data_IF_118438512012
#
_entry.id   IF_118438512012
#
_cell.length_a   1.000
_cell.length_b   1.000
_cell.length_c   1.000
_cell.angle_alpha   90.00
_cell.angle_beta   90.00
_cell.angle_gamma   90.00
#
_symmetry.space_group_name_H-M   'P 1'
#
loop_
_entity.id
_entity.type
_entity.pdbx_description
1 polymer ?
#
# COMPACT_ATOMS: atom_id res chain seq x y z
N UNK A 1 46.33 -19.26 3.45
CA UNK A 1 44.87 -19.74 3.22
C UNK A 1 44.07 -18.90 4.54
N UNK A 2 43.68 -17.62 3.16
CA UNK A 2 42.75 -16.89 4.06
C UNK A 2 41.51 -17.44 3.32
N UNK A 3 40.82 -17.62 4.77
CA UNK A 3 39.00 -18.33 4.44
C UNK A 3 38.79 -17.10 4.55
N UNK A 4 38.29 -16.61 3.38
CA UNK A 4 37.20 -15.60 3.73
C UNK A 4 35.82 -16.14 3.82
N UNK A 5 35.39 -15.94 5.24
CA UNK A 5 34.02 -16.10 5.81
C UNK A 5 33.30 -15.23 4.50
N UNK A 6 32.63 -15.87 3.80
CA UNK A 6 31.88 -15.20 2.78
C UNK A 6 30.45 -15.14 4.18
N UNK A 7 30.35 -14.21 4.92
CA UNK A 7 29.28 -13.15 5.82
C UNK A 7 28.28 -14.03 4.95
N UNK A 8 27.30 -14.45 6.00
CA UNK A 8 26.41 -14.81 5.48
C UNK A 8 25.07 -13.81 4.97
N UNK A 9 25.38 -14.15 3.75
CA UNK A 9 24.52 -12.85 2.40
C UNK A 9 23.25 -13.91 3.23
N UNK A 10 22.24 -12.34 3.37
CA UNK A 10 20.82 -12.76 3.85
C UNK A 10 20.28 -13.32 2.60
N UNK A 11 20.24 -14.51 2.23
CA UNK A 11 20.00 -14.97 0.97
C UNK A 11 18.62 -14.29 0.32
N UNK A 12 18.55 -13.88 -1.00
CA UNK A 12 17.12 -13.71 -1.48
C UNK A 12 16.31 -14.69 -1.25
N UNK A 13 16.24 -15.87 -0.97
CA UNK A 13 15.76 -16.91 -0.30
C UNK A 13 15.33 -17.56 0.98
N UNK A 14 15.87 -16.15 2.07
CA UNK A 14 15.64 -16.35 3.24
C UNK A 14 13.92 -16.25 3.73
N UNK A 15 13.39 -16.99 4.11
CA UNK A 15 11.72 -17.71 4.23
C UNK A 15 11.70 -16.47 5.63
N UNK A 16 12.28 -15.97 6.15
CA UNK A 16 11.79 -14.82 7.33
C UNK A 16 11.11 -13.83 6.56
N UNK A 17 12.12 -13.00 5.66
CA UNK A 17 11.98 -12.09 4.51
C UNK A 17 10.91 -12.52 3.49
N UNK A 18 9.97 -13.36 3.04
CA UNK A 18 9.07 -13.45 2.16
C UNK A 18 8.11 -13.06 2.64
N UNK A 19 7.23 -12.35 2.12
CA UNK A 19 6.11 -11.82 1.92
C UNK A 19 4.77 -12.71 1.39
N UNK A 20 3.59 -12.84 1.63
CA UNK A 20 2.81 -14.08 1.34
C UNK A 20 2.10 -14.05 -0.01
N UNK A 21 2.76 -15.53 -0.54
CA UNK A 21 1.04 -16.11 -1.10
C UNK A 21 2.09 -17.81 -0.89
N UNK A 22 1.30 -18.50 -0.84
CA UNK A 22 1.43 -19.79 -0.65
C UNK A 22 2.08 -20.72 -1.67
N UNK A 23 1.71 -20.47 -2.64
CA UNK A 23 2.53 -19.93 -4.28
C UNK A 23 3.55 -19.38 -4.82
N UNK A 24 3.93 -18.32 -4.26
CA UNK A 24 4.99 -17.36 -4.61
C UNK A 24 5.46 -16.59 -3.36
N UNK A 25 6.68 -17.03 -2.90
CA UNK A 25 7.35 -16.27 -2.05
C UNK A 25 8.14 -15.58 -2.43
N UNK A 26 7.31 -14.31 -2.60
CA UNK A 26 7.75 -12.56 -2.94
C UNK A 26 8.99 -12.41 -1.37
N UNK A 27 10.02 -12.03 -2.19
CA UNK A 27 10.84 -10.89 -1.43
C UNK A 27 10.08 -10.13 -0.91
N UNK A 28 10.45 -9.02 0.29
CA UNK A 28 10.13 -8.15 1.20
C UNK A 28 10.15 -6.80 0.24
N UNK A 29 11.18 -6.84 0.03
CA UNK A 29 11.58 -5.74 -1.02
C UNK A 29 10.76 -5.55 -2.18
N UNK A 30 10.68 -6.65 -3.25
CA UNK A 30 9.50 -6.79 -4.50
C UNK A 30 8.04 -6.50 -3.81
N UNK A 31 7.67 -7.02 -3.00
CA UNK A 31 6.32 -6.31 -2.84
C UNK A 31 6.55 -5.54 -2.01
N UNK A 32 6.98 -4.90 -1.44
CA UNK A 32 7.15 -2.97 -0.96
C UNK A 32 7.39 -2.71 -2.81
N UNK A 33 7.93 -2.41 -3.24
CA UNK A 33 8.03 -1.91 -4.67
C UNK A 33 6.62 -2.21 -5.24
N UNK A 34 6.12 -3.06 -5.11
CA UNK A 34 4.98 -3.46 -6.11
C UNK A 34 4.01 -2.76 -5.42
N UNK A 35 3.90 -3.10 -4.07
CA UNK A 35 2.59 -1.94 -3.05
C UNK A 35 2.74 -0.33 -3.45
N UNK A 36 3.77 -0.32 -3.53
CA UNK A 36 4.11 1.62 -3.53
C UNK A 36 3.91 1.49 -5.34
N UNK A 37 4.11 0.89 -6.39
CA UNK A 37 3.56 1.45 -7.65
C UNK A 37 2.25 1.41 -7.88
N UNK A 38 1.30 0.33 -7.13
CA UNK A 38 0.26 0.59 -7.12
C UNK A 38 -0.28 1.30 -6.40
N UNK A 39 0.36 1.97 -5.11
CA UNK A 39 -0.04 3.32 -4.44
C UNK A 39 -0.07 4.56 -5.73
N UNK A 40 0.96 4.31 -6.38
CA UNK A 40 1.35 5.63 -7.22
C UNK A 40 0.23 5.50 -8.52
N UNK A 41 0.17 4.72 -8.82
CA UNK A 41 -1.65 4.39 -9.76
C UNK A 41 -2.23 4.79 -9.28
N UNK A 42 -2.98 4.60 -8.05
CA UNK A 42 -4.04 5.12 -7.61
C UNK A 42 -4.11 6.44 -7.10
N UNK A 43 -2.89 6.96 -6.83
CA UNK A 43 -2.93 8.60 -6.46
C UNK A 43 -2.84 9.24 -7.67
N UNK A 44 -2.44 8.87 -8.43
CA UNK A 44 -2.28 9.28 -10.36
C UNK A 44 -3.44 9.25 -10.63
N UNK A 45 -4.50 7.94 -10.94
CA UNK A 45 -5.58 8.12 -10.97
C UNK A 45 -6.68 9.39 -10.06
N UNK A 46 -6.34 9.46 -8.81
CA UNK A 46 -7.34 10.23 -7.93
C UNK A 46 -6.93 11.91 -8.27
N UNK A 47 -5.98 11.72 -8.82
CA UNK A 47 -5.74 13.57 -9.18
C UNK A 47 -6.26 13.38 -10.65
N UNK A 48 -6.01 12.90 -11.29
CA UNK A 48 -6.72 12.97 -12.63
C UNK A 48 -8.27 13.57 -12.82
N UNK A 49 -9.00 12.31 -11.28
CA UNK A 49 -10.40 12.98 -11.56
C UNK A 49 -10.65 13.68 -10.55
N UNK A 50 -10.08 13.95 -9.64
CA UNK A 50 -10.32 15.08 -8.64
C UNK A 50 -9.15 16.64 -9.17
N UNK A 51 -8.78 16.96 -9.89
CA UNK A 51 -8.59 17.85 -11.03
C UNK A 51 -9.58 18.61 -11.58
N UNK A 52 -10.66 18.43 -11.30
CA UNK A 52 -11.93 18.93 -11.86
C UNK A 52 -12.75 19.87 -11.14
N UNK A 53 -12.16 19.88 -10.01
CA UNK A 53 -12.63 21.17 -8.95
C UNK A 53 -11.57 20.76 -8.23
N UNK A 54 -10.06 20.26 -7.92
CA UNK A 54 -9.54 19.83 -6.84
C UNK A 54 -8.65 21.51 -5.95
N UNK A 55 -8.89 21.20 -5.00
CA UNK A 55 -8.17 22.05 -3.95
C UNK A 55 -6.49 21.95 -3.72
N UNK A 56 -6.09 22.45 -3.78
CA UNK A 56 -4.56 22.76 -4.08
C UNK A 56 -3.80 21.76 -3.34
N UNK A 57 -4.02 21.92 -2.01
CA UNK A 57 -3.66 21.15 -0.87
C UNK A 57 -4.12 19.87 -1.21
N UNK A 58 -4.78 19.17 -1.34
CA UNK A 58 -4.79 17.81 -1.72
C UNK A 58 -4.09 17.63 -2.57
N UNK A 59 -3.79 18.48 -3.61
CA UNK A 59 -2.54 17.63 -4.57
C UNK A 59 -1.08 17.84 -4.43
N UNK A 60 -0.86 18.94 -3.67
CA UNK A 60 0.21 18.81 -2.86
C UNK A 60 0.54 17.71 -1.95
N UNK A 61 -0.50 17.44 -1.09
CA UNK A 61 -0.66 16.36 -0.03
C UNK A 61 -0.28 15.01 -1.01
N UNK A 62 -0.96 14.80 -2.23
CA UNK A 62 -0.64 13.43 -2.89
C UNK A 62 0.88 13.55 -3.61
N UNK A 63 1.07 14.45 -4.23
CA UNK A 63 2.37 14.61 -4.55
C UNK A 63 3.41 13.89 -3.95
N UNK A 64 3.25 14.51 -2.47
CA UNK A 64 3.98 14.63 -1.29
C UNK A 64 4.26 13.14 -1.00
N UNK A 65 3.21 12.90 -1.30
CA UNK A 65 3.07 11.11 -0.13
C UNK A 65 3.42 10.18 -1.35
N UNK A 66 3.64 10.27 -2.63
CA UNK A 66 4.38 9.67 -3.89
C UNK A 66 5.82 10.21 -3.80
N UNK A 67 6.19 11.13 -4.12
CA UNK A 67 7.60 11.39 -3.96
C UNK A 67 8.14 10.78 -2.71
N UNK A 68 8.02 11.12 -1.19
CA UNK A 68 7.80 10.28 -0.14
C UNK A 68 7.95 8.52 -0.21
N UNK A 69 7.20 8.19 -0.88
CA UNK A 69 6.83 6.43 -0.90
C UNK A 69 8.22 6.02 -1.84
N UNK A 70 8.32 6.20 -3.37
CA UNK A 70 9.29 6.28 -3.99
C UNK A 70 10.28 6.27 -3.84
N UNK A 71 11.01 7.40 -3.09
CA UNK A 71 12.16 7.63 -2.20
C UNK A 71 12.46 7.03 -1.27
N UNK A 72 11.39 6.55 -0.24
CA UNK A 72 11.93 5.58 0.72
C UNK A 72 11.94 3.97 0.54
N UNK A 73 11.35 3.83 -0.54
CA UNK A 73 10.91 2.43 -0.98
C UNK A 73 11.64 1.88 -1.90
N UNK A 74 12.08 2.85 -3.00
CA UNK A 74 13.30 2.56 -3.91
C UNK A 74 14.89 2.72 -3.51
N UNK A 75 14.84 3.81 -2.99
CA UNK A 75 16.46 4.19 -1.83
C UNK A 75 16.54 2.98 -0.70
N UNK A 76 15.73 2.46 -0.65
CA UNK A 76 15.64 1.18 0.69
C UNK A 76 15.77 2.24 2.13
N UNK A 77 15.72 3.21 2.00
CA UNK A 77 15.96 4.40 3.00
C UNK A 77 14.88 4.11 4.29
N UNK A 78 15.26 3.79 5.18
CA UNK A 78 14.59 3.32 6.99
C UNK A 78 14.03 4.69 7.23
N UNK A 79 14.54 5.67 7.20
CA UNK A 79 14.27 7.42 7.86
C UNK A 79 12.87 8.19 7.29
N UNK A 80 13.11 8.10 6.15
CA UNK A 80 11.76 8.34 5.19
C UNK A 80 10.40 7.48 5.08
N UNK A 81 10.88 6.20 5.12
CA UNK A 81 10.17 5.03 5.38
C UNK A 81 9.12 4.80 6.57
N UNK A 82 10.03 5.39 7.61
CA UNK A 82 8.81 5.39 8.98
C UNK A 82 8.01 6.80 8.69
N UNK A 83 8.81 7.86 7.97
CA UNK A 83 7.51 8.99 7.97
C UNK A 83 6.56 8.93 6.75
N UNK A 84 6.83 7.99 5.93
CA UNK A 84 5.96 7.99 5.24
C UNK A 84 4.53 6.52 5.97
N UNK A 85 5.17 5.48 6.80
CA UNK A 85 4.16 5.26 7.16
C UNK A 85 3.19 5.48 8.29
N UNK A 86 4.07 6.39 8.88
CA UNK A 86 2.83 7.03 9.75
C UNK A 86 2.07 8.27 8.97
N UNK A 87 2.60 8.76 7.72
CA UNK A 87 1.80 9.66 7.32
C UNK A 87 0.55 9.11 7.02
N UNK A 88 0.52 8.44 6.45
CA UNK A 88 -0.07 6.69 5.69
C UNK A 88 -1.24 6.28 6.16
N UNK A 89 -0.86 5.93 7.53
CA UNK A 89 -1.75 6.01 8.44
C UNK A 89 -2.97 6.86 9.23
N UNK A 90 -1.92 7.79 9.58
CA UNK A 90 -2.77 9.15 9.74
C UNK A 90 -4.11 9.74 8.35
N UNK A 91 -3.62 9.32 7.24
CA UNK A 91 -4.13 10.14 6.09
C UNK A 91 -5.41 8.83 6.05
N UNK A 92 -5.27 7.05 6.43
CA UNK A 92 -5.81 6.31 6.51
C UNK A 92 -7.32 6.13 7.22
N UNK A 93 -6.42 6.63 8.83
CA UNK A 93 -6.94 7.04 9.92
C UNK A 93 -8.53 8.12 9.97
N UNK A 94 -8.00 9.18 8.85
CA UNK A 94 -8.80 9.95 9.25
C UNK A 94 -9.85 10.45 7.71
N UNK A 95 -9.55 9.00 7.00
CA UNK A 95 -10.76 8.76 5.61
C UNK A 95 -11.60 7.87 7.08
N UNK A 96 -11.07 6.87 7.46
CA UNK A 96 -12.04 6.53 8.15
C UNK A 96 -12.76 6.59 9.33
N UNK A 97 -12.30 7.20 9.89
CA UNK A 97 -13.35 8.65 10.84
C UNK A 97 -14.26 9.56 10.41
N UNK A 98 -13.71 9.97 8.75
CA UNK A 98 -14.73 10.56 8.56
C UNK A 98 -15.79 9.79 7.79
N UNK A 99 -15.26 8.74 7.30
CA UNK A 99 -16.26 7.57 6.49
C UNK A 99 -17.57 7.42 7.44
N UNK A 100 -17.06 6.62 8.73
CA UNK A 100 -18.12 6.60 10.03
C UNK A 100 -18.69 7.89 10.42
N UNK A 101 -18.54 9.20 10.08
CA UNK A 101 -19.25 10.41 10.78
C UNK A 101 -20.05 10.46 9.81
N UNK A 102 -20.15 10.39 8.25
CA UNK A 102 -21.03 10.28 7.59
C UNK A 102 -21.84 9.23 7.64
N UNK A 103 -21.46 8.36 8.20
CA UNK A 103 -22.45 7.02 8.01
C UNK A 103 -23.40 7.42 9.22
N UNK A 104 -22.54 7.88 10.25
CA UNK A 104 -23.59 7.87 11.54
C UNK A 104 -24.32 9.31 11.01
N UNK A 105 -24.25 9.87 10.58
CA UNK A 105 -25.03 11.49 9.76
C UNK A 105 -26.51 11.13 9.60
N UNK A 106 -25.86 10.21 8.26
CA UNK A 106 -26.67 9.89 7.35
C UNK A 106 -27.77 8.61 8.40
N UNK A 107 -27.35 7.82 8.93
CA UNK A 107 -28.68 7.31 10.05
C UNK A 107 -29.40 8.04 10.82
N UNK A 108 -28.52 8.80 11.81
CA UNK A 108 -29.34 9.92 12.83
C UNK A 108 -30.39 10.71 11.69
N UNK A 109 -29.88 11.14 10.44
CA UNK A 109 -30.77 12.48 10.10
C UNK A 109 -31.71 11.57 9.05
N UNK A 110 -31.40 10.50 8.29
CA UNK A 110 -32.63 9.70 7.67
C UNK A 110 -33.57 8.85 8.63
N UNK A 111 -33.14 8.77 9.86
CA UNK A 111 -34.30 7.77 10.97
C UNK A 111 -35.36 9.27 11.65
N UNK A 112 -34.69 10.08 11.54
CA UNK A 112 -35.33 11.42 12.07
C UNK A 112 -36.26 12.37 10.71
N UNK A 113 -35.82 11.95 9.75
CA UNK A 113 -36.67 12.32 8.27
C UNK A 113 -37.75 11.23 8.22
N UNK A 114 -37.67 9.99 8.96
CA UNK A 114 -38.42 9.01 8.66
C UNK A 114 -39.52 9.00 9.81
N UNK A 115 -39.95 9.89 11.06
CA UNK A 115 -40.53 9.72 11.94
C UNK A 115 -42.03 10.47 11.73
N UNK A 116 -41.57 11.57 10.23
CA UNK A 116 -42.86 12.16 10.10
C UNK A 116 -43.56 11.75 8.65
N UNK A 117 -43.65 10.59 8.40
CA UNK A 117 -44.25 9.98 7.20
C UNK A 117 -44.16 8.83 6.66
N UNK A 118 -45.19 8.19 7.29
CA UNK A 118 -45.19 6.70 6.80
C UNK A 118 -44.80 6.24 5.26
N UNK A 119 -45.09 7.46 4.53
CA UNK A 119 -44.80 6.68 2.75
C UNK A 119 -42.94 6.83 2.78
N UNK A 120 -42.45 7.44 3.83
CA UNK A 120 -40.86 7.35 3.31
C UNK A 120 -39.91 6.97 4.23
N UNK A 121 -40.49 5.79 4.60
CA UNK A 121 -39.72 4.63 5.61
C UNK A 121 -38.97 3.48 4.06
N UNK A 122 -39.76 3.40 3.07
CA UNK A 122 -39.44 2.89 2.19
C UNK A 122 -38.02 3.26 1.00
N UNK A 123 -38.47 5.09 1.29
CA UNK A 123 -37.06 5.95 0.42
C UNK A 123 -35.98 5.83 1.20
N UNK A 124 -36.08 5.51 2.73
CA UNK A 124 -34.96 5.78 4.07
C UNK A 124 -34.43 3.96 3.86
N UNK A 125 -34.89 3.02 3.97
CA UNK A 125 -34.75 1.69 4.14
C UNK A 125 -34.00 1.56 2.50
N UNK A 126 -33.72 2.00 1.41
CA UNK A 126 -33.11 2.43 -0.37
C UNK A 126 -32.33 2.71 0.34
N UNK A 127 -32.35 4.05 0.39
CA UNK A 127 -31.05 4.84 0.71
C UNK A 127 -29.82 4.37 2.05
N UNK A 128 -30.56 3.49 2.86
CA UNK A 128 -29.40 3.09 4.20
C UNK A 128 -28.93 1.83 3.68
N UNK A 129 -29.58 0.70 2.98
CA UNK A 129 -29.18 -0.69 2.32
C UNK A 129 -28.78 -0.01 0.68
N UNK A 130 -28.33 1.11 0.51
CA UNK A 130 -27.09 1.32 -0.95
C UNK A 130 -26.11 2.19 0.00
N UNK A 131 -26.01 2.45 0.71
CA UNK A 131 -25.13 2.82 0.96
C UNK A 131 -23.87 1.88 1.89
N UNK A 132 -25.02 0.84 2.68
CA UNK A 132 -24.25 -0.06 3.33
C UNK A 132 -23.76 -1.09 2.25
N UNK A 133 -24.20 -1.63 1.12
CA UNK A 133 -23.87 -2.25 0.16
C UNK A 133 -22.73 -1.49 -0.60
N UNK A 134 -22.50 -0.42 -0.32
CA UNK A 134 -21.37 0.68 -1.34
C UNK A 134 -20.23 0.71 -0.08
N UNK A 135 -20.43 0.54 1.24
CA UNK A 135 -19.45 0.78 2.65
C UNK A 135 -19.05 -0.99 1.97
N UNK A 136 -19.68 -1.86 1.82
CA UNK A 136 -19.61 -3.06 2.20
C UNK A 136 -18.46 -3.80 0.70
N UNK A 137 -18.77 -2.65 -0.03
CA UNK A 137 -18.32 -3.43 -1.86
C UNK A 137 -16.90 -2.75 -1.55
N UNK A 138 -16.82 -1.61 -1.00
CA UNK A 138 -15.78 -0.56 -1.53
C UNK A 138 -14.55 -0.27 -0.42
N UNK A 139 -15.39 0.06 0.46
CA UNK A 139 -14.76 0.25 1.77
C UNK A 139 -14.06 -0.64 2.43
N UNK A 140 -14.35 -1.70 2.71
CA UNK A 140 -13.57 -2.80 2.85
C UNK A 140 -12.47 -3.16 2.42
N UNK A 141 -12.63 -3.53 1.12
CA UNK A 141 -11.72 -3.95 0.33
C UNK A 141 -10.77 -2.83 -0.13
N UNK A 142 -10.64 -1.67 0.54
CA UNK A 142 -10.00 -0.31 0.36
C UNK A 142 -9.39 -0.84 1.93
N UNK A 143 -9.76 -1.01 2.70
CA UNK A 143 -9.81 -1.09 4.08
C UNK A 143 -8.05 -2.42 4.20
N UNK A 144 -9.00 -3.29 3.78
CA UNK A 144 -8.31 -4.22 3.66
C UNK A 144 -6.93 -4.70 2.46
N UNK A 145 -6.93 -3.63 1.67
CA UNK A 145 -5.37 -3.21 0.27
C UNK A 145 -4.88 -2.56 1.35
N UNK A 146 -5.29 -1.39 2.40
CA UNK A 146 -4.42 -0.64 3.27
C UNK A 146 -3.55 -1.32 3.72
N UNK A 147 -4.51 -1.90 4.68
CA UNK A 147 -4.09 -2.91 5.92
C UNK A 147 -2.93 -3.88 5.67
N UNK A 148 -2.91 -4.36 4.65
CA UNK A 148 -2.08 -5.23 3.58
C UNK A 148 -1.15 -4.13 3.02
N UNK A 149 -1.21 -3.55 2.65
CA UNK A 149 0.25 -2.05 2.05
C UNK A 149 0.88 -2.29 3.71
N UNK A 150 0.32 -1.57 4.66
CA UNK A 150 0.71 -1.29 5.97
C UNK A 150 1.54 -2.32 6.47
N UNK A 151 1.00 -3.91 6.57
CA UNK A 151 1.77 -4.65 6.91
C UNK A 151 3.03 -5.22 5.92
N UNK A 152 3.50 -5.07 4.57
CA UNK A 152 4.30 -5.11 3.76
C UNK A 152 5.33 -3.71 3.96
N UNK A 153 4.79 -2.76 4.31
CA UNK A 153 5.63 -1.63 4.90
C UNK A 153 6.36 -1.89 5.88
N UNK A 154 5.80 -2.20 6.80
CA UNK A 154 6.30 -2.54 8.20
C UNK A 154 7.24 -3.70 8.42
N UNK A 155 7.07 -4.52 8.03
CA UNK A 155 8.10 -5.92 7.36
C UNK A 155 9.29 -5.09 6.52
N UNK A 156 8.64 -4.44 5.55
CA UNK A 156 10.36 -3.90 4.69
C UNK A 156 11.06 -2.93 5.25
N UNK A 157 10.10 -2.17 6.77
CA UNK A 157 11.04 -1.65 7.94
C UNK A 157 11.65 -2.17 8.32
N UNK A 158 11.12 -3.21 8.65
CA UNK A 158 12.21 -4.27 9.77
C UNK A 158 12.96 -4.87 9.38
N UNK A 159 13.11 -5.06 7.96
CA UNK A 159 13.70 -5.82 7.35
C UNK A 159 15.62 -4.94 7.39
N UNK A 160 14.72 -3.46 6.83
CA UNK A 160 15.83 -2.46 6.35
C UNK A 160 16.67 -2.53 8.06
N UNK A 161 16.33 -2.33 8.71
CA UNK A 161 16.38 -2.31 10.43
C UNK A 161 17.35 -3.54 10.50
N UNK A 162 17.14 -5.18 10.40
CA UNK A 162 17.94 -5.76 10.66
C UNK A 162 19.45 -5.97 9.39
N UNK A 163 19.07 -5.61 8.16
CA UNK A 163 20.14 -4.84 7.36
C UNK A 163 21.11 -4.59 8.09
N UNK A 164 20.90 -2.84 8.37
CA UNK A 164 21.77 -1.85 8.41
C UNK A 164 22.20 -2.16 9.80
N UNK A 165 21.83 -3.15 10.60
CA UNK A 165 22.21 -3.46 12.07
C UNK A 165 23.83 -4.52 11.50
N UNK A 166 23.07 -5.37 10.81
CA UNK A 166 24.24 -6.07 9.96
C UNK A 166 25.65 -5.77 9.21
N UNK A 167 25.36 -4.26 8.66
CA UNK A 167 26.22 -3.28 8.05
C UNK A 167 26.32 -4.36 6.27
N UNK A 168 24.96 -4.31 5.73
CA UNK A 168 25.02 -5.25 4.57
C UNK A 168 24.37 -4.16 3.77
N UNK A 169 25.23 -4.38 2.05
CA UNK A 169 24.94 -3.62 1.22
C UNK A 169 23.76 -4.14 0.54
N UNK A 170 22.82 -2.70 -0.02
CA UNK A 170 21.81 -3.43 -0.75
C UNK A 170 21.58 -4.21 -1.43
N UNK A 171 20.23 -4.96 -1.71
CA UNK A 171 20.36 -6.50 -2.55
C UNK A 171 19.87 -5.12 -4.32
N UNK A 172 21.19 -5.81 -4.80
CA UNK A 172 20.95 -6.08 -6.21
C UNK A 172 20.66 -6.86 -7.14
N UNK A 173 19.16 -6.94 -7.69
CA UNK A 173 18.36 -7.66 -8.10
C UNK A 173 19.45 -7.75 -9.81
N UNK A 174 20.23 -8.80 -10.02
CA UNK A 174 21.21 -8.65 -11.21
C UNK A 174 19.82 -9.39 -12.16
N UNK A 175 19.73 -8.59 -13.09
CA UNK A 175 18.80 -9.16 -14.21
C UNK A 175 19.76 -10.01 -14.41
N UNK A 176 19.18 -11.53 -14.88
CA UNK A 176 19.58 -12.53 -15.31
C UNK A 176 19.19 -12.18 -16.95
N UNK A 177 20.04 -11.29 -17.56
CA UNK A 177 20.36 -11.60 -19.18
C UNK A 177 20.54 -12.82 -19.06
N UNK A 178 19.89 -14.11 -19.61
CA UNK A 178 19.54 -14.94 -21.15
C UNK A 178 20.47 -14.34 -22.51
N UNK A 179 21.89 -14.93 -21.79
CA UNK A 179 22.60 -14.91 -22.94
C UNK A 179 22.40 -16.59 -23.25
N UNK A 180 21.25 -16.27 -24.38
CA UNK A 180 21.18 -17.79 -25.18
C UNK A 180 22.77 -17.72 -26.05
N UNK A 181 23.44 -18.03 -25.59
CA UNK A 181 24.53 -19.18 -26.20
C UNK A 181 24.02 -19.84 -27.15
N UNK A 182 24.03 -19.48 -28.14
CA UNK A 182 23.70 -19.98 -29.59
C UNK A 182 24.99 -21.01 -29.77
N UNK A 183 24.74 -21.79 -29.10
CA UNK A 183 25.61 -23.19 -29.30
C UNK A 183 25.52 -23.95 -30.44
N UNK A 184 25.92 -23.24 -31.51
CA UNK A 184 26.01 -23.87 -32.92
C UNK A 184 27.23 -24.72 -33.39
N UNK A 185 27.28 -25.72 -32.53
CA UNK A 185 27.99 -26.80 -32.90
C UNK A 185 29.09 -26.90 -34.51
N UNK A 186 30.29 -26.31 -35.01
CA UNK A 186 30.80 -26.47 -35.85
C UNK A 186 30.61 -28.21 -35.95
N UNK A 187 30.86 -28.92 -37.83
CA UNK A 187 31.43 -29.94 -37.93
C UNK A 187 32.84 -29.22 -38.55
#
# INVERSE_FOLDING_TARGET
IISFQMSAVYAANDPRFQHCCSCCRMHVTTAAQASTIFNVIVNVALIAYGLKGGNLFTLIFSLSVMALSIYAVFWEKRKPLIVFIVYYSLGVAFCVIVSIAILLAALVFGSAGARGRDDDAGAFSIISNGFTIFFAIFCLPITMSVCYTLKVLINFHRYLGERDQAHQPPVVFEARTEEKETLTTLP
#
